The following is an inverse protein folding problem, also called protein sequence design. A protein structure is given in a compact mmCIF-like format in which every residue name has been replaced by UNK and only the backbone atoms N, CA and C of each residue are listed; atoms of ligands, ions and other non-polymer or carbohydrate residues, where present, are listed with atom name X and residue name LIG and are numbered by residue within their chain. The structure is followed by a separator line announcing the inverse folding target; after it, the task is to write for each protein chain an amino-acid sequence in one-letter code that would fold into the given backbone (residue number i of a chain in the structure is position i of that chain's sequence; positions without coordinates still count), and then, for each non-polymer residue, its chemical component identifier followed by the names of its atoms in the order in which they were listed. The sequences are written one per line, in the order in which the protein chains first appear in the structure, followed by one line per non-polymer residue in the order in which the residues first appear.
data_IF_815044551442
#
_entry.id   IF_815044551442
#
_cell.length_a   1.000
_cell.length_b   1.000
_cell.length_c   1.000
_cell.angle_alpha   90.00
_cell.angle_beta   90.00
_cell.angle_gamma   90.00
#
_symmetry.space_group_name_H-M   'P 1'
#
loop_
_entity.id
_entity.type
_entity.pdbx_description
1 polymer ?
#
# COMPACT_ATOMS: atom_id res chain seq x y z
N UNK A 1 8.36 -1.75 -97.68
CA UNK A 1 10.04 -1.51 -96.76
C UNK A 1 10.39 -0.05 -96.76
N UNK A 2 10.30 -0.39 -95.23
CA UNK A 2 11.06 0.21 -94.49
C UNK A 2 10.97 0.58 -92.93
N UNK A 3 11.40 0.30 -91.96
CA UNK A 3 10.91 0.36 -90.48
C UNK A 3 11.15 1.72 -89.69
N UNK A 4 10.57 2.19 -89.29
CA UNK A 4 10.63 3.52 -88.81
C UNK A 4 10.49 2.85 -86.87
N UNK A 5 11.22 3.70 -85.67
CA UNK A 5 11.53 3.21 -84.25
C UNK A 5 10.47 3.31 -83.78
N UNK A 6 10.69 2.37 -82.45
CA UNK A 6 9.61 2.97 -81.60
C UNK A 6 10.26 3.75 -80.54
N UNK A 7 10.72 5.00 -80.50
CA UNK A 7 11.51 5.88 -79.10
C UNK A 7 10.26 7.16 -79.16
N UNK A 8 8.91 6.69 -78.84
CA UNK A 8 8.11 7.96 -78.86
C UNK A 8 7.32 7.60 -77.81
N UNK A 9 7.13 6.73 -77.13
CA UNK A 9 5.99 6.22 -75.88
C UNK A 9 6.99 5.80 -74.49
N UNK A 10 8.14 6.54 -74.39
CA UNK A 10 8.24 6.23 -72.64
C UNK A 10 8.57 7.74 -71.85
N UNK A 11 7.76 8.78 -72.07
CA UNK A 11 7.42 9.94 -71.08
C UNK A 11 6.13 9.70 -70.59
N UNK A 12 5.69 9.57 -70.43
CA UNK A 12 4.20 9.35 -69.35
C UNK A 12 3.68 8.55 -68.54
N UNK A 13 4.26 8.00 -67.54
CA UNK A 13 3.87 7.19 -67.07
C UNK A 13 5.16 6.80 -65.04
N UNK A 14 5.75 8.30 -65.41
CA UNK A 14 6.78 8.57 -64.39
C UNK A 14 5.90 9.51 -63.05
N UNK A 15 4.61 9.81 -62.97
CA UNK A 15 3.62 10.90 -62.35
C UNK A 15 2.77 10.65 -61.24
N UNK A 16 2.53 9.59 -60.84
CA UNK A 16 1.16 8.56 -60.20
C UNK A 16 1.39 7.72 -59.11
N UNK A 17 3.19 8.02 -58.44
CA UNK A 17 3.32 6.76 -57.41
C UNK A 17 4.14 7.59 -56.52
N UNK A 18 3.51 8.90 -56.38
CA UNK A 18 4.22 9.20 -54.81
C UNK A 18 3.39 10.21 -53.63
N UNK A 19 1.69 9.47 -53.91
CA UNK A 19 1.21 10.58 -52.66
C UNK A 19 0.42 8.98 -52.03
N UNK A 20 0.90 8.21 -51.37
CA UNK A 20 0.38 7.19 -50.20
C UNK A 20 1.13 6.66 -49.37
N UNK A 21 2.25 7.14 -48.50
CA UNK A 21 3.05 6.61 -47.64
C UNK A 21 2.28 7.86 -46.56
N UNK A 22 0.80 7.67 -46.48
CA UNK A 22 0.48 8.11 -45.02
C UNK A 22 1.14 7.26 -43.53
N UNK A 23 1.80 7.66 -43.21
CA UNK A 23 2.45 7.46 -41.83
C UNK A 23 1.28 7.60 -41.00
N UNK A 24 1.17 5.97 -40.64
CA UNK A 24 0.16 5.62 -39.70
C UNK A 24 1.20 5.63 -38.36
N UNK A 25 0.79 6.77 -37.79
CA UNK A 25 1.89 6.63 -36.80
C UNK A 25 0.82 6.32 -35.25
N UNK A 26 0.98 4.82 -35.30
CA UNK A 26 0.54 3.74 -34.33
C UNK A 26 0.78 4.53 -32.92
N UNK A 27 -0.13 5.69 -32.58
CA UNK A 27 -0.06 5.83 -31.14
C UNK A 27 0.33 4.29 -30.30
N UNK A 28 1.40 3.76 -29.76
CA UNK A 28 1.46 3.07 -28.88
C UNK A 28 1.28 3.56 -27.46
N UNK A 29 -0.65 3.21 -27.18
CA UNK A 29 -0.53 3.77 -25.99
C UNK A 29 0.01 2.57 -25.37
N UNK A 30 1.04 3.21 -24.60
CA UNK A 30 1.48 2.53 -23.30
C UNK A 30 0.86 2.74 -22.21
N UNK A 31 0.34 1.54 -21.89
CA UNK A 31 -0.53 1.56 -20.83
C UNK A 31 0.33 1.21 -19.66
N UNK A 32 0.38 2.39 -18.75
CA UNK A 32 0.97 2.51 -17.59
C UNK A 32 0.79 1.00 -17.25
N UNK A 33 1.60 0.30 -16.23
CA UNK A 33 1.61 -0.64 -15.40
C UNK A 33 -0.04 0.03 -14.72
N UNK A 34 -0.95 -0.72 -14.55
CA UNK A 34 -1.74 -0.13 -13.73
C UNK A 34 -1.10 -1.34 -12.20
N UNK A 35 -0.87 -0.65 -11.52
CA UNK A 35 -0.55 -1.00 -9.81
C UNK A 35 -1.44 -2.00 -9.60
N UNK A 36 -1.81 -3.35 -9.24
CA UNK A 36 -2.78 -4.27 -8.53
C UNK A 36 -2.33 -3.87 -7.03
N UNK A 37 -3.58 -3.41 -6.40
CA UNK A 37 -3.18 -3.50 -5.42
C UNK A 37 -4.49 -3.50 -4.64
N UNK A 38 -4.28 -4.76 -4.03
CA UNK A 38 -5.49 -5.48 -3.34
C UNK A 38 -5.23 -6.30 -1.38
N UNK A 39 -5.78 -6.94 -0.96
CA UNK A 39 -5.69 -7.79 0.47
C UNK A 39 -6.42 -8.77 0.38
N UNK A 40 -6.29 -9.51 1.51
CA UNK A 40 -7.13 -10.79 1.76
C UNK A 40 -8.07 -9.98 3.10
N UNK A 41 -9.24 -9.67 2.78
CA UNK A 41 -10.28 -8.38 3.66
C UNK A 41 -10.63 -9.59 4.71
N UNK A 42 -11.02 -11.08 4.10
CA UNK A 42 -11.64 -11.79 5.62
C UNK A 42 -10.88 -13.14 5.36
N UNK A 43 -10.23 -13.66 5.93
CA UNK A 43 -9.58 -13.35 7.49
C UNK A 43 -8.76 -12.49 6.85
N UNK A 44 -8.90 -10.91 7.81
CA UNK A 44 -7.80 -9.83 7.45
C UNK A 44 -6.20 -10.45 7.41
N UNK A 45 -5.86 -9.98 6.30
CA UNK A 45 -4.46 -9.86 6.34
C UNK A 45 -3.46 -9.36 7.71
N UNK A 46 -2.28 -9.92 7.89
CA UNK A 46 -1.61 -8.96 9.14
C UNK A 46 -1.48 -7.30 9.31
N UNK A 47 -1.21 -6.97 7.51
CA UNK A 47 -0.68 -5.44 7.79
C UNK A 47 -2.03 -5.13 7.17
N UNK A 48 -3.22 -5.17 5.94
CA UNK A 48 -4.10 -4.86 6.03
C UNK A 48 -5.26 -5.01 7.30
N UNK A 49 -5.29 -5.81 7.97
CA UNK A 49 -5.80 -5.89 9.46
C UNK A 49 -5.44 -4.63 10.39
N UNK A 50 -4.24 -4.46 10.63
CA UNK A 50 -3.66 -3.07 11.11
C UNK A 50 -4.04 -2.00 10.60
N UNK A 51 -3.89 -1.56 9.58
CA UNK A 51 -4.33 -0.69 8.75
C UNK A 51 -5.90 -0.19 8.94
N UNK A 52 -6.95 -1.48 9.06
CA UNK A 52 -7.92 -1.68 9.58
C UNK A 52 -8.69 -1.22 10.45
N UNK A 53 -7.83 -1.42 11.89
CA UNK A 53 -8.08 -1.62 13.06
C UNK A 53 -7.57 0.07 13.67
N UNK A 54 -6.35 0.26 13.26
CA UNK A 54 -5.40 1.46 13.77
C UNK A 54 -5.38 2.51 12.48
N UNK A 55 -5.61 3.46 11.84
CA UNK A 55 -5.54 3.99 10.62
C UNK A 55 -6.16 5.19 11.17
N UNK A 56 -7.18 5.67 11.41
CA UNK A 56 -7.60 6.24 12.60
C UNK A 56 -6.98 7.03 13.68
N UNK A 57 -6.38 5.82 14.18
CA UNK A 57 -5.88 5.81 15.49
C UNK A 57 -4.29 5.19 15.74
N UNK A 58 -3.51 5.57 14.31
CA UNK A 58 -2.07 4.87 14.38
C UNK A 58 -1.18 5.24 15.25
N UNK A 59 -1.40 6.64 15.86
CA UNK A 59 -0.40 7.36 17.34
C UNK A 59 -0.67 7.20 18.58
N UNK A 60 -2.44 6.00 18.90
CA UNK A 60 -2.52 6.18 20.19
C UNK A 60 -1.76 4.98 20.78
N UNK A 61 -1.44 5.52 22.04
CA UNK A 61 -0.29 4.49 23.00
C UNK A 61 -0.92 3.50 23.52
N UNK A 62 -2.37 3.21 22.70
CA UNK A 62 -3.20 2.07 23.67
C UNK A 62 -3.16 0.71 22.73
N UNK A 63 -2.30 1.12 21.37
CA UNK A 63 -2.51 -0.27 20.40
C UNK A 63 -1.12 -0.95 20.82
N UNK A 64 -0.08 -0.18 21.37
CA UNK A 64 0.87 -1.07 21.94
C UNK A 64 0.54 -2.00 23.19
N UNK A 65 -0.67 -1.84 23.75
CA UNK A 65 -1.03 -3.13 24.59
C UNK A 65 -2.36 -4.11 24.31
N UNK A 66 -2.97 -3.20 23.44
CA UNK A 66 -4.77 -4.25 22.46
C UNK A 66 -3.46 -4.80 21.72
N UNK A 67 -2.57 -4.71 21.03
CA UNK A 67 -2.55 -5.27 19.69
C UNK A 67 -0.69 -4.84 19.63
N UNK A 68 0.09 -5.42 20.14
CA UNK A 68 1.27 -5.38 20.30
C UNK A 68 2.21 -5.34 19.00
N UNK A 69 1.83 -6.42 18.12
CA UNK A 69 2.13 -6.60 16.68
C UNK A 69 2.27 -5.31 15.40
N UNK A 70 0.62 -5.12 15.66
CA UNK A 70 0.24 -4.05 15.10
C UNK A 70 0.79 -2.58 15.01
N UNK A 71 1.27 -2.54 16.42
CA UNK A 71 2.24 -1.54 17.11
C UNK A 71 3.71 -1.40 16.59
N UNK A 72 4.26 -2.40 16.71
CA UNK A 72 5.32 -2.85 16.34
C UNK A 72 5.81 -2.35 14.40
N UNK A 73 4.32 -2.61 13.52
CA UNK A 73 4.38 -3.00 12.37
C UNK A 73 4.40 -1.16 12.20
N UNK A 74 4.01 -0.65 12.73
CA UNK A 74 3.22 0.77 12.80
C UNK A 74 4.78 2.05 13.26
N UNK A 75 5.42 1.47 14.52
CA UNK A 75 6.56 1.93 14.65
C UNK A 75 7.96 1.73 13.34
N UNK A 76 7.90 0.23 13.45
CA UNK A 76 9.03 0.11 11.72
C UNK A 76 8.67 0.58 11.13
N UNK A 77 7.74 0.72 9.68
CA UNK A 77 7.56 1.41 8.73
C UNK A 77 6.09 1.99 8.23
N UNK A 78 5.77 2.95 8.77
CA UNK A 78 4.58 3.59 8.96
C UNK A 78 4.06 3.42 7.11
N UNK A 79 4.65 3.74 6.55
CA UNK A 79 4.92 3.69 4.75
C UNK A 79 4.05 2.30 4.61
N UNK A 80 4.10 0.89 5.20
CA UNK A 80 4.15 -0.01 4.91
C UNK A 80 2.35 -0.69 5.54
N UNK A 81 2.31 0.28 5.98
CA UNK A 81 0.77 0.50 6.89
C UNK A 81 -0.34 0.98 5.70
N UNK A 82 0.02 2.39 5.17
CA UNK A 82 -0.50 3.44 4.60
C UNK A 82 -0.32 2.56 3.00
N UNK A 83 0.66 1.76 2.46
CA UNK A 83 0.57 1.09 1.54
C UNK A 83 0.43 -0.85 1.56
N UNK A 84 -0.57 -0.89 2.85
CA UNK A 84 -1.15 -2.27 2.90
C UNK A 84 -1.40 -3.37 2.06
N UNK A 85 -1.82 -2.71 0.88
CA UNK A 85 -1.92 -3.75 -0.35
C UNK A 85 -1.11 -3.64 -1.80
N UNK A 86 -0.21 -3.60 -1.38
CA UNK A 86 1.28 -3.79 -2.21
C UNK A 86 2.09 -4.93 -1.89
N UNK A 87 2.02 -5.75 -0.55
CA UNK A 87 2.76 -6.86 -0.49
C UNK A 87 2.65 -7.53 -2.31
N UNK A 88 3.28 -7.66 -2.51
CA UNK A 88 3.75 -8.50 -4.09
C UNK A 88 4.96 -8.30 -4.54
N UNK A 89 5.49 -9.61 -5.56
CA UNK A 89 6.76 -9.58 -5.92
C UNK A 89 6.88 -10.08 -7.69
N UNK A 90 7.03 -9.36 -8.10
CA UNK A 90 7.18 -9.33 -10.20
C UNK A 90 7.82 -10.70 -10.35
N UNK A 91 7.28 -10.93 -11.54
CA UNK A 91 8.17 -12.11 -12.58
C UNK A 91 8.68 -13.31 -11.74
N UNK A 92 7.30 -13.66 -10.60
CA UNK A 92 7.38 -14.65 -10.25
C UNK A 92 7.74 -15.99 -11.50
N UNK A 93 6.55 -16.07 -12.48
CA UNK A 93 6.60 -16.76 -13.25
C UNK A 93 5.88 -18.73 -12.43
N UNK A 94 4.99 -18.39 -11.93
CA UNK A 94 4.59 -19.15 -10.49
C UNK A 94 5.56 -20.29 -9.66
N UNK A 95 6.95 -19.44 -10.16
CA UNK A 95 8.10 -19.99 -9.37
C UNK A 95 7.99 -19.45 -7.54
N UNK A 96 6.91 -19.69 -6.92
CA UNK A 96 6.69 -19.09 -5.35
C UNK A 96 7.65 -19.20 -4.37
N UNK A 97 7.88 -20.67 -4.23
CA UNK A 97 8.80 -21.52 -3.19
C UNK A 97 10.36 -20.92 -3.32
N UNK A 98 10.67 -20.78 -4.81
CA UNK A 98 12.24 -20.23 -5.34
C UNK A 98 12.76 -19.33 -5.33
N UNK A 99 11.64 -17.76 -5.53
CA UNK A 99 11.84 -16.34 -5.21
C UNK A 99 11.41 -16.41 -4.00
N UNK A 100 10.43 -16.47 -2.99
CA UNK A 100 10.19 -15.80 -1.87
C UNK A 100 10.55 -16.49 -0.95
N UNK A 101 11.87 -16.31 -0.16
CA UNK A 101 12.73 -17.24 0.56
C UNK A 101 11.90 -17.63 2.02
N UNK A 102 12.38 -18.39 2.82
CA UNK A 102 11.27 -18.80 4.21
C UNK A 102 11.99 -17.58 5.04
N UNK A 103 10.83 -17.06 6.26
CA UNK A 103 10.82 -16.62 6.54
C UNK A 103 10.60 -14.86 6.38
N UNK A 104 10.14 -14.73 4.74
CA UNK A 104 9.55 -13.83 4.63
C UNK A 104 7.94 -13.84 3.80
N UNK A 105 7.58 -14.65 3.99
CA UNK A 105 6.30 -15.14 3.43
C UNK A 105 5.63 -14.08 3.06
N UNK A 106 5.12 -13.35 4.19
CA UNK A 106 3.86 -12.76 5.04
C UNK A 106 4.92 -11.19 4.18
N UNK A 107 5.68 -10.92 3.86
CA UNK A 107 6.54 -9.65 3.04
C UNK A 107 6.43 -9.67 1.43
N UNK A 108 5.96 -11.28 0.97
CA UNK A 108 6.57 -11.13 0.10
C UNK A 108 8.22 -11.16 -0.73
N UNK A 109 9.10 -11.54 0.24
CA UNK A 109 10.82 -10.56 0.50
C UNK A 109 10.49 -9.29 0.19
N UNK A 110 9.86 -8.21 0.38
CA UNK A 110 10.26 -6.77 0.15
C UNK A 110 9.83 -6.40 1.59
N UNK A 111 11.65 -5.90 1.98
CA UNK A 111 11.90 -5.33 2.86
C UNK A 111 10.60 -4.61 3.51
N UNK A 112 10.31 -3.61 3.14
CA UNK A 112 9.48 -3.05 3.29
C UNK A 112 8.12 -3.16 4.55
N UNK A 113 7.80 -4.54 4.00
CA UNK A 113 6.56 -5.53 4.40
C UNK A 113 7.70 -6.21 5.94
N UNK A 114 8.55 -5.85 6.20
CA UNK A 114 9.52 -7.12 6.57
C UNK A 114 8.63 -7.51 8.41
N UNK A 115 7.98 -6.18 8.61
CA UNK A 115 7.28 -6.51 9.86
C UNK A 115 6.42 -7.50 9.95
N UNK A 116 5.77 -8.02 8.69
CA UNK A 116 4.58 -8.71 8.85
C UNK A 116 4.82 -9.99 9.13
N UNK A 117 6.40 -10.64 8.95
CA UNK A 117 7.16 -11.39 9.01
C UNK A 117 7.38 -11.50 10.48
N UNK A 118 7.53 -10.80 11.35
CA UNK A 118 8.04 -10.76 12.64
C UNK A 118 6.95 -12.19 13.68
N UNK A 119 7.94 -12.82 14.37
CA UNK A 119 7.11 -13.76 15.00
C UNK A 119 6.74 -13.32 16.06
N UNK A 120 4.99 -13.61 16.81
CA UNK A 120 4.65 -12.55 17.59
C UNK A 120 3.27 -13.13 18.07
N UNK A 121 2.25 -12.28 19.09
CA UNK A 121 1.06 -12.34 19.47
C UNK A 121 0.12 -11.86 18.41
N UNK A 122 0.13 -12.02 17.07
CA UNK A 122 -0.72 -11.45 16.14
C UNK A 122 -2.21 -11.56 16.09
N UNK A 123 -3.01 -10.50 16.07
CA UNK A 123 -4.51 -10.78 16.75
C UNK A 123 -5.39 -12.16 15.91
N UNK A 124 -5.61 -12.84 16.36
CA UNK A 124 -6.37 -14.07 15.45
C UNK A 124 -7.77 -13.47 14.92
N UNK A 125 -8.37 -13.84 13.79
CA UNK A 125 -9.82 -14.07 13.51
C UNK A 125 -10.37 -15.00 14.29
N UNK A 126 -11.27 -15.25 14.42
CA UNK A 126 -11.59 -16.76 15.18
C UNK A 126 -12.86 -17.14 13.45
N UNK A 127 -12.44 -18.51 13.41
CA UNK A 127 -12.85 -19.12 11.92
C UNK A 127 -13.34 -20.27 12.50
N UNK A 128 -14.68 -20.85 12.12
CA UNK A 128 -15.14 -22.02 11.59
C UNK A 128 -14.14 -22.85 11.01
N UNK A 129 -14.12 -24.08 10.43
CA UNK A 129 -13.35 -25.00 9.84
C UNK A 129 -13.44 -24.59 8.36
N UNK A 130 -14.54 -24.17 7.85
CA UNK A 130 -15.18 -24.45 6.69
C UNK A 130 -15.66 -22.72 6.57
N UNK A 131 -14.89 -21.94 6.00
CA UNK A 131 -15.54 -20.49 6.00
C UNK A 131 -15.16 -19.56 4.46
N UNK A 132 -15.73 -18.92 3.96
CA UNK A 132 -15.31 -17.85 2.84
C UNK A 132 -14.28 -17.03 3.18
N UNK A 133 -13.15 -16.90 2.42
CA UNK A 133 -12.21 -16.38 2.13
C UNK A 133 -12.47 -15.41 1.04
N UNK A 134 -12.33 -13.83 1.34
CA UNK A 134 -12.11 -12.71 0.38
C UNK A 134 -11.01 -12.25 0.55
N UNK A 135 -10.85 -11.92 -1.16
CA UNK A 135 -9.65 -10.94 -1.82
C UNK A 135 -10.32 -9.42 -1.59
N UNK A 136 -10.11 -8.19 -1.24
CA UNK A 136 -10.41 -7.28 -1.98
C UNK A 136 -9.43 -6.32 -2.37
N UNK A 137 -9.73 -6.23 -4.12
CA UNK A 137 -8.94 -5.79 -5.37
C UNK A 137 -9.74 -4.31 -5.80
N UNK A 138 -9.60 -3.55 -5.07
CA UNK A 138 -10.18 -2.09 -5.68
C UNK A 138 -10.05 -1.65 -6.99
N UNK A 139 -8.95 -2.14 -7.38
CA UNK A 139 -8.40 -1.98 -9.27
C UNK A 139 -9.30 -3.21 -9.86
N UNK A 140 -10.02 -3.91 -9.41
CA UNK A 140 -10.58 -4.73 -10.43
C UNK A 140 -9.79 -5.93 -11.38
N UNK A 141 -8.38 -6.22 -11.15
CA UNK A 141 -7.29 -6.38 -12.12
C UNK A 141 -7.76 -8.26 -12.38
N UNK A 142 -8.80 -8.95 -11.46
CA UNK A 142 -9.08 -10.29 -12.07
C UNK A 142 -7.73 -10.60 -11.05
N UNK A 143 -8.36 -12.31 -11.07
CA UNK A 143 -7.20 -13.56 -10.69
C UNK A 143 -7.05 -14.74 -11.70
N UNK A 144 -6.01 -15.01 -11.88
CA UNK A 144 -5.50 -16.15 -12.87
C UNK A 144 -5.82 -17.54 -11.85
N UNK A 145 -5.31 -17.24 -10.66
CA UNK A 145 -5.46 -17.94 -9.45
C UNK A 145 -5.55 -17.62 -8.05
N UNK A 146 -6.19 -18.23 -7.04
CA UNK A 146 -5.45 -17.84 -5.69
C UNK A 146 -5.34 -19.21 -5.03
N UNK A 147 -3.77 -19.64 -4.84
CA UNK A 147 -3.46 -20.77 -3.54
C UNK A 147 -3.73 -20.05 -2.58
N UNK A 148 -4.21 -21.18 -1.46
CA UNK A 148 -4.78 -21.11 -0.22
C UNK A 148 -4.14 -22.33 0.57
N UNK A 149 -3.34 -21.54 1.15
CA UNK A 149 -2.57 -22.28 2.28
C UNK A 149 -2.74 -22.60 3.15
N UNK A 150 -2.69 -23.48 4.46
CA UNK A 150 -2.91 -23.50 6.04
C UNK A 150 -1.70 -23.85 6.69
N UNK A 151 -1.23 -23.52 7.95
CA UNK A 151 0.03 -24.12 8.67
C UNK A 151 -0.42 -25.14 9.08
N UNK A 152 0.37 -25.93 8.99
CA UNK A 152 0.59 -27.30 9.96
C UNK A 152 0.26 -27.31 11.25
N UNK A 153 -0.11 -28.33 11.86
CA UNK A 153 -0.52 -28.77 13.28
C UNK A 153 0.93 -28.91 14.12
N UNK A 154 1.31 -27.79 14.96
CA UNK A 154 2.62 -27.70 15.91
C UNK A 154 3.24 -26.62 15.36
N UNK A 155 2.84 -26.05 13.87
CA UNK A 155 3.39 -24.66 13.92
C UNK A 155 3.04 -23.36 14.59
N UNK A 156 4.02 -22.60 15.30
CA UNK A 156 3.60 -21.36 15.86
C UNK A 156 4.12 -20.42 15.86
N UNK A 157 3.33 -19.61 15.11
CA UNK A 157 3.52 -17.92 15.01
C UNK A 157 3.84 -16.97 15.93
N UNK A 158 4.01 -17.11 16.90
CA UNK A 158 4.24 -16.16 18.21
C UNK A 158 6.12 -16.51 18.20
N UNK A 159 6.94 -17.68 17.43
CA UNK A 159 8.08 -17.91 18.19
C UNK A 159 9.07 -17.78 16.88
N UNK A 160 8.10 -18.39 15.42
CA UNK A 160 8.92 -19.19 14.34
C UNK A 160 8.29 -18.13 13.24
N UNK A 161 9.02 -17.37 12.09
CA UNK A 161 9.18 -17.13 11.26
C UNK A 161 8.45 -18.21 10.11
N UNK A 162 7.31 -17.92 9.25
CA UNK A 162 6.64 -18.65 8.15
C UNK A 162 7.82 -19.46 7.37
N UNK A 163 7.65 -20.35 6.98
CA UNK A 163 8.35 -21.12 6.05
C UNK A 163 7.90 -22.19 5.04
N UNK A 164 8.15 -22.10 3.77
CA UNK A 164 7.36 -22.53 2.70
C UNK A 164 6.95 -24.52 3.77
N UNK A 165 7.99 -25.14 4.47
CA UNK A 165 7.37 -26.63 5.00
C UNK A 165 6.55 -26.59 5.70
N UNK A 166 6.65 -25.26 6.71
CA UNK A 166 5.30 -25.01 7.89
C UNK A 166 4.15 -25.28 7.02
N UNK A 167 3.84 -25.46 5.40
CA UNK A 167 2.39 -25.16 4.88
C UNK A 167 1.88 -26.36 4.58
N UNK A 168 0.70 -26.15 4.42
CA UNK A 168 -0.34 -27.39 3.49
C UNK A 168 -1.05 -26.64 2.06
N UNK A 169 -1.12 -27.10 0.95
CA UNK A 169 -1.92 -26.22 -0.08
C UNK A 169 -3.40 -26.85 0.14
N UNK A 170 -4.46 -25.84 0.59
CA UNK A 170 -5.65 -26.31 0.57
C UNK A 170 -5.91 -26.13 -0.54
N UNK A 171 -6.17 -25.50 -1.64
CA UNK A 171 -6.74 -25.04 -2.68
C UNK A 171 -6.22 -24.42 -3.44
N UNK A 172 -5.83 -24.73 -4.73
CA UNK A 172 -6.08 -23.84 -6.17
C UNK A 172 -7.24 -23.29 -6.81
N UNK A 173 -7.83 -21.96 -7.16
CA UNK A 173 -9.15 -21.79 -7.56
C UNK A 173 -8.75 -21.84 -8.93
N UNK A 174 -9.52 -21.94 -9.95
CA UNK A 174 -9.67 -21.01 -11.46
C UNK A 174 -9.65 -19.34 -11.08
N UNK A 175 -9.76 -19.24 -12.62
CA UNK A 175 -9.63 -17.66 -12.55
C UNK A 175 -10.94 -17.01 -12.34
N UNK A 176 -10.92 -15.75 -11.84
CA UNK A 176 -11.75 -14.39 -11.46
C UNK A 176 -12.11 -13.71 -12.67
N UNK A 177 -13.17 -13.20 -13.09
CA UNK A 177 -13.28 -11.97 -13.78
C UNK A 177 -12.42 -10.49 -13.15
N UNK A 178 -12.55 -9.78 -13.78
CA UNK A 178 -11.88 -8.46 -12.55
C UNK A 178 -13.28 -7.88 -12.48
N UNK A 179 -13.30 -8.48 -11.60
CA UNK A 179 -14.40 -7.74 -10.41
C UNK A 179 -14.37 -7.98 -8.85
N UNK A 180 -14.41 -7.24 -8.21
CA UNK A 180 -13.85 -7.43 -6.82
C UNK A 180 -15.41 -7.58 -5.98
N UNK A 181 -15.36 -7.92 -4.47
CA UNK A 181 -14.27 -8.67 -4.13
C UNK A 181 -14.63 -10.15 -4.85
N UNK A 182 -13.17 -11.43 -4.75
CA UNK A 182 -13.36 -12.63 -5.15
C UNK A 182 -13.31 -13.34 -3.83
N UNK A 183 -14.26 -14.45 -4.23
CA UNK A 183 -14.49 -15.18 -3.28
C UNK A 183 -14.35 -16.69 -3.55
N UNK A 184 -14.09 -17.22 -2.18
CA UNK A 184 -13.83 -18.54 -1.95
C UNK A 184 -14.13 -19.41 -0.91
N UNK A 185 -14.86 -20.62 -1.29
CA UNK A 185 -14.49 -21.48 0.40
C UNK A 185 -13.75 -22.18 0.52
N UNK A 186 -13.36 -22.31 1.75
CA UNK A 186 -11.69 -22.79 2.64
C UNK A 186 -12.19 -23.90 3.38
N UNK A 187 -11.99 -24.83 3.13
CA UNK A 187 -12.04 -26.37 4.29
C UNK A 187 -10.58 -26.33 4.71
N UNK A 188 -10.63 -26.15 6.15
CA UNK A 188 -9.35 -26.45 7.03
C UNK A 188 -9.82 -28.04 7.49
N UNK A 189 -8.61 -28.77 7.31
CA UNK A 189 -8.14 -30.11 8.54
C UNK A 189 -8.63 -30.04 9.81
N UNK A 190 -9.45 -30.77 10.24
CA UNK A 190 -10.31 -30.81 11.60
C UNK A 190 -9.02 -31.02 12.58
N UNK A 191 -7.76 -31.20 12.57
CA UNK A 191 -6.91 -31.59 13.49
C UNK A 191 -6.32 -30.57 13.75
N UNK A 192 -6.44 -29.35 12.82
CA UNK A 192 -5.80 -27.84 13.18
C UNK A 192 -6.91 -27.07 14.35
N UNK A 193 -5.85 -26.93 15.41
CA UNK A 193 -6.26 -26.27 16.40
C UNK A 193 -5.70 -25.40 17.29
N UNK A 194 -6.31 -24.38 17.70
CA UNK A 194 -5.27 -22.90 17.96
C UNK A 194 -5.28 -21.44 16.98
N UNK A 195 -4.08 -20.98 17.41
CA UNK A 195 -3.38 -20.47 16.70
C UNK A 195 -3.05 -20.74 15.06
N UNK A 196 -3.11 -20.68 13.94
CA UNK A 196 -2.80 -20.99 12.41
C UNK A 196 -2.34 -19.70 11.56
N UNK A 197 -1.70 -20.02 10.62
CA UNK A 197 -1.76 -18.74 9.44
C UNK A 197 -2.68 -19.52 8.09
N UNK A 198 -3.14 -18.43 7.87
CA UNK A 198 -3.71 -18.91 6.41
C UNK A 198 -3.05 -18.14 5.43
N UNK A 199 -2.51 -18.63 4.57
CA UNK A 199 -1.54 -17.32 3.77
C UNK A 199 -1.90 -18.13 2.28
N UNK A 200 -2.11 -16.99 2.13
CA UNK A 200 -3.22 -16.76 0.44
C UNK A 200 -1.75 -15.82 -0.57
N UNK A 201 -1.57 -16.63 -1.65
CA UNK A 201 -1.06 -15.96 -2.84
C UNK A 201 -2.47 -15.85 -3.84
N UNK A 202 -2.59 -14.91 -4.18
CA UNK A 202 -3.12 -14.21 -5.48
C UNK A 202 -2.63 -13.81 -6.45
N UNK A 203 -2.47 -14.35 -7.70
CA UNK A 203 -1.70 -14.16 -8.87
C UNK A 203 -3.28 -12.62 -9.80
N UNK A 204 -2.47 -11.77 -9.80
CA UNK A 204 -3.50 -11.27 -10.97
C UNK A 204 -2.76 -11.12 -12.18
N UNK A 205 -4.45 -10.78 -13.06
CA UNK A 205 -4.33 -11.68 -14.13
C UNK A 205 -3.60 -10.71 -15.19
N UNK A 206 -3.25 -9.55 -15.49
CA UNK A 206 -2.79 -8.14 -15.78
C UNK A 206 -1.65 -8.19 -15.95
N UNK A 207 -0.73 -8.92 -14.72
CA UNK A 207 0.91 -9.20 -14.58
C UNK A 207 0.87 -10.03 -13.80
N UNK A 208 2.43 -10.62 -14.31
CA UNK A 208 3.46 -11.48 -13.62
C UNK A 208 3.38 -11.12 -12.42
N UNK A 209 2.66 -10.86 -11.17
CA UNK A 209 2.80 -9.95 -9.99
C UNK A 209 1.56 -10.29 -8.89
N UNK A 210 2.22 -11.72 -8.44
CA UNK A 210 1.96 -12.21 -7.40
C UNK A 210 1.79 -11.90 -6.05
N UNK A 211 0.52 -11.27 -5.05
CA UNK A 211 0.45 -11.04 -3.92
C UNK A 211 0.47 -11.82 -2.80
N UNK A 212 0.85 -11.77 -1.70
CA UNK A 212 1.13 -12.78 -0.77
C UNK A 212 1.05 -12.33 1.06
N UNK A 213 -0.44 -12.83 1.31
CA UNK A 213 -0.91 -12.35 2.33
C UNK A 213 -0.96 -13.19 3.58
N UNK A 214 -0.92 -13.00 4.99
CA UNK A 214 -1.00 -13.46 5.74
C UNK A 214 -1.89 -13.44 6.73
N UNK A 215 -2.67 -14.19 7.10
CA UNK A 215 -3.68 -13.74 7.71
C UNK A 215 -4.06 -14.98 9.35
N UNK A 216 -3.88 -14.50 9.99
CA UNK A 216 -4.06 -15.09 11.86
C UNK A 216 -5.11 -15.52 12.12
N UNK A 217 -5.56 -16.83 12.05
CA UNK A 217 -6.76 -17.17 12.55
C UNK A 217 -6.56 -18.37 13.61
N UNK A 218 -7.72 -18.41 14.08
CA UNK A 218 -8.07 -19.45 15.46
C UNK A 218 -8.93 -20.15 15.13
N UNK A 219 -8.87 -22.00 15.31
CA UNK A 219 -9.51 -22.70 15.38
C UNK A 219 -9.86 -23.61 16.82
N UNK A 220 -10.99 -24.41 16.46
CA UNK A 220 -11.54 -24.73 17.67
C UNK A 220 -11.59 -24.47 19.29
N UNK A 221 -11.57 -22.97 19.31
CA UNK A 221 -11.93 -22.04 20.28
C UNK A 221 -13.64 -21.90 20.07
N UNK A 222 -13.69 -22.22 22.19
CA UNK A 222 -15.28 -21.67 21.98
C UNK A 222 -15.05 -19.91 21.77
N UNK A 223 -15.84 -19.48 20.67
CA UNK A 223 -16.04 -17.94 20.50
C UNK A 223 -15.78 -17.37 21.53
N UNK A 224 -15.03 -16.35 22.19
CA UNK A 224 -14.76 -15.54 23.55
C UNK A 224 -16.11 -14.37 22.93
N UNK A 225 -16.80 -14.79 24.61
CA UNK A 225 -17.76 -14.01 24.21
C UNK A 225 -17.90 -12.30 23.77
N UNK A 226 -18.21 -12.13 22.82
CA UNK A 226 -18.81 -10.91 22.21
C UNK A 226 -18.46 -9.81 23.41
N UNK A 227 -17.78 -8.69 22.97
CA UNK A 227 -18.01 -8.10 24.37
C UNK A 227 -19.51 -7.07 24.64
N UNK A 228 -19.97 -7.48 25.44
CA UNK A 228 -21.58 -6.71 25.57
C UNK A 228 -20.99 -5.57 25.43
N UNK A 229 -21.83 -4.38 24.98
CA UNK A 229 -21.49 -2.79 24.52
C UNK A 229 -21.66 -2.75 26.03
N UNK A 230 -20.81 -2.03 26.91
CA UNK A 230 -20.69 -1.57 28.41
C UNK A 230 -21.25 0.04 28.12
N UNK A 231 -22.34 0.11 28.32
CA UNK A 231 -22.76 1.07 28.72
C UNK A 231 -22.23 2.06 28.95
N UNK A 232 -22.17 3.50 28.60
CA UNK A 232 -20.82 4.64 29.41
C UNK A 232 -21.68 4.93 30.81
N UNK A 233 -20.72 4.62 31.40
CA UNK A 233 -20.83 5.04 33.08
C UNK A 233 -21.49 6.25 32.49
N UNK A 234 -22.43 7.11 33.72
CA UNK A 234 -22.29 8.32 33.69
C UNK A 234 -21.11 9.11 33.59
N UNK A 235 -20.65 10.11 33.15
CA UNK A 235 -19.39 11.29 33.28
C UNK A 235 -19.72 11.58 34.79
N UNK A 236 -18.56 11.63 35.37
CA UNK A 236 -18.76 12.55 36.68
C UNK A 236 -18.78 13.89 36.30
N UNK A 237 -20.19 14.83 37.20
CA UNK A 237 -20.00 15.97 36.92
C UNK A 237 -19.13 16.79 37.41
N UNK A 238 -18.45 17.91 36.90
CA UNK A 238 -17.51 18.71 37.22
C UNK A 238 -17.21 19.25 38.46
N UNK A 239 -16.53 18.87 39.34
CA UNK A 239 -16.21 19.11 40.62
C UNK A 239 -15.04 20.35 40.33
N UNK A 240 -15.33 21.48 40.85
CA UNK A 240 -14.05 22.90 40.54
C UNK A 240 -13.46 22.83 41.62
N UNK A 241 -11.91 22.90 40.65
CA UNK A 241 -10.81 22.34 41.32
C UNK A 241 -10.54 23.18 42.64
N UNK A 242 -10.22 23.64 43.47
CA UNK A 242 -9.60 24.66 44.54
C UNK A 242 -8.14 25.32 44.09
N UNK A 243 -7.42 26.49 44.64
CA UNK A 243 -6.81 27.03 43.62
C UNK A 243 -5.40 26.33 44.75
N UNK A 244 -4.04 25.83 43.53
CA UNK A 244 -3.10 25.10 44.11
C UNK A 244 -2.48 25.99 44.04
N UNK A 245 -1.45 26.05 45.34
CA UNK A 245 -0.28 26.93 45.67
C UNK A 245 0.84 27.07 44.47
N UNK A 246 1.07 28.16 43.91
CA UNK A 246 2.34 28.05 42.94
C UNK A 246 3.95 27.12 43.39
N UNK A 247 4.45 26.20 42.88
CA UNK A 247 5.47 26.04 43.24
C UNK A 247 6.68 26.90 42.51
N UNK A 248 7.19 27.76 42.86
CA UNK A 248 8.61 28.49 42.53
C UNK A 248 9.84 27.62 42.21
N UNK A 249 9.35 27.44 40.59
CA UNK A 249 10.34 26.67 40.09
C UNK A 249 11.73 27.00 39.51
N UNK A 250 13.34 26.66 39.44
CA UNK A 250 14.38 27.11 39.09
C UNK A 250 14.67 27.26 37.30
N UNK A 251 14.74 28.48 37.25
CA UNK A 251 15.51 28.69 35.65
C UNK A 251 16.19 27.81 35.33
N UNK A 252 15.94 27.09 34.01
CA UNK A 252 16.48 26.45 33.31
C UNK A 252 17.33 27.20 32.24
N UNK A 253 18.18 27.30 31.53
CA UNK A 253 18.74 28.41 30.59
C UNK A 253 17.29 27.90 28.94
N UNK A 254 16.86 29.02 28.61
CA UNK A 254 16.29 28.87 27.36
C UNK A 254 16.78 28.39 26.44
N UNK A 255 16.74 27.25 25.10
CA UNK A 255 17.64 27.24 24.32
C UNK A 255 17.13 27.95 22.72
N UNK A 256 18.34 28.72 22.21
CA UNK A 256 18.41 29.88 21.38
C UNK A 256 17.08 29.31 20.56
N UNK A 257 16.24 31.04 20.39
CA UNK A 257 15.64 30.78 18.58
C UNK A 257 15.79 30.03 17.75
N UNK A 258 15.54 28.60 16.94
CA UNK A 258 16.07 28.53 15.99
C UNK A 258 14.98 29.71 15.13
N UNK A 259 15.66 30.27 13.71
CA UNK A 259 15.10 31.23 12.67
C UNK A 259 14.08 30.51 11.92
N UNK A 260 12.70 31.24 12.50
CA UNK A 260 11.21 31.07 11.54
C UNK A 260 11.89 30.32 9.87
N UNK A 261 11.27 29.45 9.75
CA UNK A 261 11.86 29.10 8.36
C UNK A 261 9.97 30.11 7.90
N UNK A 262 10.30 30.03 6.69
CA UNK A 262 9.35 31.33 5.80
C UNK A 262 8.15 31.11 5.91
N UNK A 263 7.26 32.12 5.98
CA UNK A 263 5.73 32.25 6.65
C UNK A 263 5.37 31.24 5.51
N UNK A 264 4.27 30.86 5.26
CA UNK A 264 3.26 29.93 4.15
C UNK A 264 2.50 30.98 3.75
N UNK A 265 2.60 31.43 2.36
CA UNK A 265 1.64 32.29 1.95
C UNK A 265 0.69 31.67 0.91
N UNK A 266 0.77 30.45 1.55
CA UNK A 266 -0.55 29.50 0.77
C UNK A 266 -1.03 28.34 1.90
N UNK A 267 -1.87 28.79 2.79
CA UNK A 267 -2.69 27.92 3.55
C UNK A 267 -1.81 26.60 3.90
N UNK A 268 -1.10 26.37 3.34
CA UNK A 268 -0.38 24.94 3.46
C UNK A 268 1.38 24.66 3.48
N UNK A 269 1.91 23.72 3.77
CA UNK A 269 3.29 23.62 3.46
C UNK A 269 3.83 22.19 2.96
N UNK A 270 4.75 21.99 2.57
CA UNK A 270 5.17 20.67 1.97
C UNK A 270 6.69 20.39 2.30
N UNK A 271 6.88 19.13 2.61
CA UNK A 271 8.45 18.93 2.85
C UNK A 271 8.59 17.70 1.91
N UNK A 272 9.67 17.18 1.29
CA UNK A 272 10.01 16.33 0.44
C UNK A 272 10.92 15.40 1.33
N UNK A 273 10.99 13.89 1.63
CA UNK A 273 11.88 13.47 2.13
C UNK A 273 12.33 11.85 1.18
N UNK A 274 13.45 12.00 0.71
CA UNK A 274 14.13 10.70 -0.10
C UNK A 274 13.73 9.27 1.03
N UNK A 275 12.97 8.26 0.48
CA UNK A 275 12.96 7.05 1.09
C UNK A 275 14.33 6.42 0.75
N UNK A 276 14.40 5.70 -0.40
CA UNK A 276 15.43 4.85 -1.44
C UNK A 276 15.92 5.64 -2.31
N UNK A 277 17.03 4.90 -3.01
CA UNK A 277 17.67 5.35 -4.27
C UNK A 277 18.36 4.34 -4.96
N UNK A 278 18.08 4.21 -6.20
CA UNK A 278 18.90 3.37 -6.97
C UNK A 278 19.08 3.98 -8.44
N UNK A 279 19.73 3.30 -8.91
CA UNK A 279 20.72 3.32 -10.28
C UNK A 279 19.27 3.54 -11.14
N UNK A 280 19.12 5.38 -11.42
CA UNK A 280 18.50 5.85 -12.39
C UNK A 280 16.81 6.37 -11.84
N UNK A 281 16.55 6.25 -10.38
CA UNK A 281 15.71 6.38 -10.46
C UNK A 281 15.54 6.68 -8.53
N UNK A 282 14.21 7.18 -8.10
CA UNK A 282 14.49 7.16 -6.46
C UNK A 282 13.16 6.76 -5.99
N UNK A 283 12.82 6.47 -4.57
CA UNK A 283 11.35 6.88 -4.11
C UNK A 283 11.13 7.96 -3.28
N UNK A 284 10.68 8.57 -3.05
CA UNK A 284 10.53 9.96 -2.02
C UNK A 284 9.20 10.00 -1.39
N UNK A 285 8.89 10.75 -0.23
CA UNK A 285 7.75 10.60 0.15
C UNK A 285 7.27 12.58 0.24
N UNK A 286 6.44 12.85 0.21
CA UNK A 286 5.77 14.23 -0.02
C UNK A 286 5.18 14.50 1.22
N UNK A 287 4.93 15.42 2.64
CA UNK A 287 4.25 15.51 3.41
C UNK A 287 3.96 17.44 3.33
N UNK A 288 2.71 17.35 3.50
CA UNK A 288 2.05 18.09 3.53
C UNK A 288 1.55 18.61 4.71
N UNK A 289 1.51 19.87 5.34
CA UNK A 289 0.79 20.29 6.76
C UNK A 289 0.10 21.24 6.07
N UNK A 290 -1.31 21.49 6.82
CA UNK A 290 -1.72 22.94 6.54
C UNK A 290 -1.58 23.81 7.64
N UNK A 291 -1.80 24.93 7.43
CA UNK A 291 -1.40 26.46 7.92
C UNK A 291 -2.60 26.49 9.39
N UNK A 292 -2.62 27.55 9.60
CA UNK A 292 -3.60 28.13 10.61
C UNK A 292 -4.75 27.72 10.11
N UNK A 293 -5.47 27.27 9.17
CA UNK A 293 -6.71 27.03 8.53
C UNK A 293 -6.98 26.02 8.46
N UNK A 294 -8.12 25.43 8.46
CA UNK A 294 -8.71 23.88 7.36
C UNK A 294 -8.40 24.18 6.22
N UNK A 295 -7.87 23.26 5.42
CA UNK A 295 -8.05 22.91 3.63
C UNK A 295 -8.94 21.92 3.55
N UNK A 296 -9.30 21.87 2.57
CA UNK A 296 -10.23 21.42 1.59
C UNK A 296 -9.32 20.17 0.72
N UNK A 297 -8.31 20.61 0.52
CA UNK A 297 -7.63 19.72 -0.73
C UNK A 297 -6.45 20.83 -1.03
N UNK A 298 -5.14 19.57 -1.41
CA UNK A 298 -4.22 20.15 -1.59
C UNK A 298 -2.97 19.97 -2.80
N UNK A 299 -2.41 20.83 -3.02
CA UNK A 299 -1.35 20.36 -4.41
C UNK A 299 0.02 20.55 -3.92
N UNK A 300 0.87 19.44 -4.31
CA UNK A 300 2.52 19.80 -3.79
C UNK A 300 3.02 19.75 -5.02
N UNK A 301 3.97 20.34 -5.14
CA UNK A 301 4.76 20.50 -6.69
C UNK A 301 6.37 20.05 -5.54
N UNK A 302 6.76 19.09 -6.61
CA UNK A 302 8.18 18.86 -6.14
C UNK A 302 9.45 19.53 -7.23
N UNK A 303 10.17 20.74 -6.95
CA UNK A 303 11.07 20.99 -7.72
C UNK A 303 12.05 19.94 -7.88
N UNK A 304 12.57 19.69 -9.08
CA UNK A 304 13.70 19.03 -9.47
C UNK A 304 13.42 17.62 -9.93
N UNK A 305 12.01 17.12 -9.44
CA UNK A 305 11.17 16.00 -9.79
C UNK A 305 10.88 15.44 -10.75
N UNK A 306 11.14 14.37 -11.74
CA UNK A 306 10.54 13.68 -12.92
C UNK A 306 9.57 12.75 -11.80
N UNK A 307 8.63 12.72 -11.84
CA UNK A 307 7.54 11.55 -11.06
C UNK A 307 7.36 11.09 -12.30
N UNK A 308 7.40 9.75 -12.16
CA UNK A 308 7.07 8.29 -13.02
C UNK A 308 5.96 7.72 -12.44
N UNK A 309 5.52 7.35 -10.82
CA UNK A 309 4.43 7.09 -10.20
C UNK A 309 4.39 7.67 -9.12
N UNK A 310 2.96 8.24 -8.59
CA UNK A 310 2.56 8.74 -7.27
C UNK A 310 1.56 7.65 -6.32
N UNK A 311 1.57 8.11 -5.09
CA UNK A 311 0.52 6.89 -4.18
C UNK A 311 -0.20 8.08 -3.48
N UNK A 312 -1.49 7.68 -2.92
CA UNK A 312 -1.99 9.12 -1.86
C UNK A 312 -2.20 10.37 -2.46
N UNK A 313 -2.38 10.35 -3.97
CA UNK A 313 -2.35 11.93 -4.80
C UNK A 313 -2.15 11.09 -6.19
N UNK A 314 -2.33 11.96 -6.96
CA UNK A 314 -2.59 11.94 -8.45
C UNK A 314 -1.53 12.96 -8.99
N UNK A 315 -0.48 12.09 -9.69
CA UNK A 315 0.68 13.47 -10.48
C UNK A 315 -0.10 13.88 -11.54
N UNK A 316 1.21 14.86 -11.76
CA UNK A 316 0.94 15.56 -12.93
C UNK A 316 2.14 16.33 -13.11
N UNK A 317 2.89 15.91 -14.12
CA UNK A 317 4.58 16.77 -13.95
C UNK A 317 5.20 16.37 -12.71
N UNK A 318 5.20 17.45 -12.38
CA UNK A 318 6.06 17.26 -10.66
C UNK A 318 5.39 17.52 -9.55
N UNK A 319 3.69 17.87 -10.01
CA UNK A 319 2.98 18.35 -8.77
C UNK A 319 2.00 17.07 -8.47
N UNK A 320 1.51 16.93 -7.10
CA UNK A 320 0.88 15.66 -6.79
C UNK A 320 0.19 16.60 -5.90
N UNK A 321 -1.46 16.05 -6.99
CA UNK A 321 -3.08 16.83 -5.89
C UNK A 321 -3.42 15.36 -4.94
N UNK A 322 -3.79 15.76 -3.94
CA UNK A 322 -4.52 14.87 -3.31
C UNK A 322 -5.86 14.04 -3.72
N UNK A 323 -5.34 13.11 -3.39
CA UNK A 323 -6.99 12.29 -3.61
C UNK A 323 -7.90 12.39 -2.61
N UNK A 324 -9.15 12.52 -3.16
CA UNK A 324 -10.43 12.51 -2.43
C UNK A 324 -10.65 11.99 -0.87
N UNK A 325 -9.62 11.51 -0.32
CA UNK A 325 -9.91 11.16 1.10
C UNK A 325 -8.98 11.54 2.37
N UNK A 326 -7.52 12.38 1.38
CA UNK A 326 -6.71 12.53 2.20
C UNK A 326 -6.37 14.43 2.10
N UNK A 327 -7.29 14.86 1.34
CA UNK A 327 -7.40 16.41 0.77
C UNK A 327 -7.79 17.42 1.89
N UNK A 328 -8.73 16.64 2.54
CA UNK A 328 -9.53 17.34 3.74
C UNK A 328 -8.70 17.48 4.94
N UNK A 329 -8.40 18.55 5.59
CA UNK A 329 -6.87 18.28 7.03
C UNK A 329 -7.46 19.81 7.76
N UNK A 330 -7.43 19.57 9.00
CA UNK A 330 -7.73 20.44 9.81
C UNK A 330 -6.69 21.38 9.98
N UNK A 331 -7.00 22.39 10.55
CA UNK A 331 -5.80 23.36 11.07
C UNK A 331 -4.52 22.92 12.14
N UNK A 332 -3.62 23.06 10.86
CA UNK A 332 -1.78 21.82 11.47
C UNK A 332 -2.25 20.44 11.15
N UNK A 333 -3.03 19.99 10.07
CA UNK A 333 -3.22 18.61 10.25
C UNK A 333 -2.08 18.09 8.77
N UNK A 334 -2.06 17.02 9.00
CA UNK A 334 -1.17 16.98 7.93
C UNK A 334 -1.47 15.30 6.87
N UNK A 335 -0.77 15.61 5.53
CA UNK A 335 -1.37 14.23 4.70
C UNK A 335 0.15 14.19 4.12
N UNK A 336 0.61 12.80 3.69
CA UNK A 336 1.35 12.12 2.61
C UNK A 336 1.23 11.59 1.24
N UNK A 337 1.82 12.30 0.89
CA UNK A 337 1.47 11.13 -0.50
C UNK A 337 3.34 10.70 -1.10
N UNK A 338 3.13 9.71 -1.72
CA UNK A 338 4.68 8.96 -1.81
C UNK A 338 4.65 8.98 -3.65
N UNK A 339 5.89 8.89 -4.17
CA UNK A 339 6.23 9.27 -5.52
C UNK A 339 7.85 8.29 -5.74
N UNK A 340 7.88 7.55 -7.13
CA UNK A 340 8.87 7.51 -7.60
C UNK A 340 9.47 8.41 -8.76
N UNK A 341 10.47 9.07 -8.39
CA UNK A 341 10.95 9.79 -9.42
C UNK A 341 12.19 9.04 -10.46
N UNK A 342 12.30 9.79 -11.74
CA UNK A 342 13.99 8.98 -12.16
C UNK A 342 14.72 10.37 -12.39
N UNK A 343 15.82 9.52 -12.25
CA UNK A 343 16.79 10.47 -12.27
C UNK A 343 17.70 11.13 -11.04
N UNK A 344 18.29 11.63 -10.78
CA UNK A 344 18.75 12.41 -9.25
C UNK A 344 17.36 12.57 -8.00
N UNK A 345 17.94 12.47 -6.92
CA UNK A 345 17.39 12.93 -5.63
C UNK A 345 17.93 14.30 -5.02
N UNK A 346 18.65 14.70 -5.61
CA UNK A 346 19.38 15.60 -4.93
C UNK A 346 18.99 16.96 -5.30
N UNK A 347 18.74 17.74 -4.07
CA UNK A 347 18.52 19.25 -4.42
C UNK A 347 16.74 19.11 -4.01
N UNK A 348 15.65 18.05 -4.04
CA UNK A 348 14.53 18.03 -4.07
C UNK A 348 14.15 19.24 -3.06
N UNK A 349 13.10 19.93 -3.84
CA UNK A 349 12.16 21.07 -2.53
C UNK A 349 11.17 20.55 -2.68
N UNK A 350 9.92 21.14 -1.82
CA UNK A 350 8.20 20.71 -1.80
C UNK A 350 7.76 22.15 -1.92
N UNK A 351 6.96 22.74 -2.52
CA UNK A 351 5.84 23.89 -2.44
C UNK A 351 4.48 23.55 -2.41
N UNK A 352 3.74 23.74 -1.52
CA UNK A 352 2.26 23.27 -1.37
C UNK A 352 1.40 24.98 -2.04
N UNK A 353 0.68 24.52 -2.10
CA UNK A 353 -0.96 25.01 -2.81
C UNK A 353 -2.22 24.64 -1.71
N UNK A 354 -2.87 24.72 -0.73
CA UNK A 354 -4.31 25.08 -0.50
C UNK A 354 -5.66 24.91 -1.16
N UNK A 355 -6.44 24.05 -1.60
CA UNK A 355 -7.33 24.11 -2.44
C UNK A 355 -8.77 23.73 -2.04
#
# INVERSE_FOLDING_TARGET
MSRLSPVRRLVAAAGALALGAGIVAGSVVLAAPASAHGAVSDPPARIYGCWERWSSAHTDPAMATQDPMCANAWRTEPNAMWNWNGIFHENVGGRHEEVIPDGQLCSAGNPLYGAANTPGAWRTTPKPYDFRLTVHDPSNHGADYLKIYVTKQGYDARTKALAWSDLELLKTTGRYAPSSPYVTDVSIPRDRTGHHVVFTIWQASHLDQPYYQCSDVSFGGTPAPSPTPTTPAPSPTPTTPAPSPTPTMPVTPSPSPTTPGPTPTGGCTATVSVVSTWQGGYQATVTVTAGASAITGWKATVDGATITQAWNGTASGSTITSAGWNGALAAGGTASAGFLGSGSSSGLTATCTAT
#
